data_IF_665348541752
#
_entry.id   IF_665348541752
#
_cell.length_a   1.000
_cell.length_b   1.000
_cell.length_c   1.000
_cell.angle_alpha   90.00
_cell.angle_beta   90.00
_cell.angle_gamma   90.00
#
_symmetry.space_group_name_H-M   'P 1'
#
loop_
_entity.id
_entity.type
_entity.pdbx_description
1 polymer ?
#
# COMPACT_ATOMS: atom_id res chain seq x y z
N UNK A 1 12.10 -16.18 2.72
CA UNK A 1 12.05 -15.38 2.75
C UNK A 1 11.35 -13.89 3.20
N UNK A 2 11.44 -13.66 4.34
CA UNK A 2 10.79 -12.30 5.07
C UNK A 2 10.29 -10.74 4.09
N UNK A 3 9.15 -11.20 3.76
CA UNK A 3 8.83 -9.49 3.54
C UNK A 3 9.05 -9.85 1.51
N UNK A 4 8.85 -11.23 1.15
CA UNK A 4 9.42 -10.97 -0.18
C UNK A 4 8.57 -11.94 -0.56
N UNK A 5 7.75 -11.93 -1.82
CA UNK A 5 6.81 -12.50 -2.24
C UNK A 5 7.31 -13.67 -3.26
N UNK A 6 7.05 -14.84 -3.58
CA UNK A 6 8.00 -15.69 -4.46
C UNK A 6 7.56 -15.82 -6.00
N UNK A 7 6.17 -15.64 -5.75
CA UNK A 7 5.53 -15.38 -7.12
C UNK A 7 4.94 -14.03 -7.51
N UNK A 8 6.06 -12.89 -6.83
CA UNK A 8 5.48 -11.46 -7.48
C UNK A 8 5.59 -11.06 -9.09
N UNK A 9 4.56 -10.73 -9.44
CA UNK A 9 4.69 -11.07 -11.29
C UNK A 9 5.51 -10.36 -12.13
N UNK A 10 6.12 -10.56 -12.67
CA UNK A 10 7.05 -10.06 -13.92
C UNK A 10 6.43 -9.06 -14.68
N UNK A 11 5.53 -8.76 -14.48
CA UNK A 11 4.97 -7.58 -15.27
C UNK A 11 4.03 -6.48 -14.26
N UNK A 12 4.53 -5.43 -14.26
CA UNK A 12 3.53 -4.84 -13.11
C UNK A 12 1.98 -3.99 -13.99
N UNK A 13 1.49 -3.33 -13.55
CA UNK A 13 0.52 -1.98 -14.46
C UNK A 13 1.19 -0.45 -14.52
N UNK A 14 1.77 -0.38 -13.26
CA UNK A 14 2.73 1.09 -13.42
C UNK A 14 3.38 0.80 -12.20
N UNK A 15 4.70 1.96 -12.10
CA UNK A 15 5.93 2.46 -11.27
C UNK A 15 5.40 3.75 -10.55
N UNK A 16 5.11 4.08 -9.77
CA UNK A 16 5.99 5.12 -8.52
C UNK A 16 7.10 5.52 -8.15
N UNK A 17 7.83 6.22 -8.55
CA UNK A 17 9.08 6.94 -7.44
C UNK A 17 8.95 7.93 -6.64
N UNK A 18 9.64 7.43 -5.56
CA UNK A 18 9.47 8.52 -4.12
C UNK A 18 10.63 8.93 -4.24
N UNK A 19 10.70 9.90 -4.02
CA UNK A 19 12.07 10.53 -3.57
C UNK A 19 12.32 10.99 -2.38
N UNK A 20 13.25 10.96 -1.39
CA UNK A 20 13.10 11.44 -0.08
C UNK A 20 14.92 11.80 0.59
N UNK A 21 14.89 12.18 1.60
CA UNK A 21 16.03 12.45 2.41
C UNK A 21 15.94 11.29 3.62
N UNK A 22 15.07 10.89 3.61
CA UNK A 22 14.41 9.95 5.40
C UNK A 22 15.80 8.46 4.90
N UNK A 23 16.14 7.64 6.07
CA UNK A 23 16.70 6.54 6.00
C UNK A 23 15.58 5.59 5.68
N UNK A 24 16.65 4.41 4.88
CA UNK A 24 15.41 3.66 4.46
C UNK A 24 14.41 2.54 5.57
N UNK A 25 15.37 2.74 6.68
CA UNK A 25 15.07 2.02 8.05
C UNK A 25 13.17 3.12 8.33
N UNK A 26 13.91 4.49 8.18
CA UNK A 26 12.37 5.52 8.67
C UNK A 26 11.57 5.19 7.95
N UNK A 27 11.90 4.83 6.34
CA UNK A 27 10.39 4.92 5.46
C UNK A 27 9.79 3.70 5.86
N UNK A 28 10.78 2.59 5.67
CA UNK A 28 10.54 0.97 5.96
C UNK A 28 9.17 0.83 7.21
N UNK A 29 9.68 2.11 8.18
CA UNK A 29 8.87 1.70 9.81
C UNK A 29 7.50 3.04 9.58
N UNK A 30 7.84 4.17 8.90
CA UNK A 30 6.36 4.40 8.29
C UNK A 30 5.68 3.99 7.33
N UNK A 31 6.05 3.31 6.39
CA UNK A 31 5.18 2.11 5.62
C UNK A 31 4.66 1.09 6.33
N UNK A 32 5.08 0.24 7.42
CA UNK A 32 4.62 -0.47 8.31
C UNK A 32 3.04 0.37 9.09
N UNK A 33 3.87 1.08 9.68
CA UNK A 33 2.41 2.09 10.27
C UNK A 33 1.45 2.49 9.70
N UNK A 34 1.53 3.21 8.23
CA UNK A 34 0.47 3.22 7.43
C UNK A 34 -0.19 2.52 7.14
N UNK A 35 0.03 1.19 6.78
CA UNK A 35 -0.79 0.20 6.59
C UNK A 35 -1.62 -0.56 7.61
N UNK A 36 -0.50 -0.54 9.07
CA UNK A 36 -1.70 -0.69 10.45
C UNK A 36 -2.82 0.56 10.39
N UNK A 37 -2.06 1.62 10.38
CA UNK A 37 -3.28 2.81 10.08
C UNK A 37 -4.61 2.54 9.33
N UNK A 38 -4.33 2.26 7.71
CA UNK A 38 -5.12 1.58 6.96
C UNK A 38 -5.76 0.32 7.23
N UNK A 39 -5.53 -0.59 7.85
CA UNK A 39 -6.55 -1.51 8.08
C UNK A 39 -7.39 -1.58 9.38
N UNK A 40 -6.52 -0.72 10.31
CA UNK A 40 -7.68 0.11 11.32
C UNK A 40 -8.53 0.92 11.23
N UNK A 41 -8.64 1.71 10.29
CA UNK A 41 -9.49 2.87 10.23
C UNK A 41 -9.61 3.56 10.28
N UNK A 42 -8.01 3.55 11.31
CA UNK A 42 -7.89 5.24 12.22
C UNK A 42 -8.11 6.26 11.36
N UNK A 43 -7.50 6.11 10.54
CA UNK A 43 -7.53 7.84 8.91
C UNK A 43 -9.01 7.10 7.56
N UNK A 44 -9.49 8.69 7.83
CA UNK A 44 -10.52 8.30 7.19
C UNK A 44 -9.96 8.85 5.50
N UNK A 45 -9.32 7.50 4.85
CA UNK A 45 -9.01 7.85 3.39
C UNK A 45 -10.15 8.43 2.81
N UNK A 46 -9.96 9.53 2.57
CA UNK A 46 -11.21 10.56 1.03
C UNK A 46 -10.48 10.21 0.03
N UNK A 47 -10.80 8.69 -0.44
CA UNK A 47 -10.65 8.84 -2.30
C UNK A 47 -11.65 9.78 -2.33
N UNK A 48 -11.99 11.04 -2.96
CA UNK A 48 -12.81 11.61 -3.32
C UNK A 48 -13.73 10.94 -4.46
N UNK A 49 -13.05 10.35 -5.63
CA UNK A 49 -13.88 9.23 -6.85
C UNK A 49 -14.31 8.50 -6.49
N UNK A 50 -14.00 7.91 -5.32
CA UNK A 50 -15.17 6.93 -4.96
C UNK A 50 -16.17 7.38 -3.32
N UNK A 51 -15.27 8.08 -2.34
CA UNK A 51 -16.40 8.96 -1.79
C UNK A 51 -17.80 9.50 -1.85
N UNK A 52 -17.63 10.48 -2.98
CA UNK A 52 -18.37 11.05 -3.79
C UNK A 52 -19.47 10.50 -4.03
N UNK A 53 -19.61 8.90 -4.65
CA UNK A 53 -20.63 8.60 -4.87
C UNK A 53 -21.54 7.39 -3.53
N UNK A 54 -21.11 8.40 -2.67
CA UNK A 54 -21.85 7.28 -1.33
C UNK A 54 -21.13 5.95 -1.22
N UNK A 55 -19.82 4.80 -1.55
CA UNK A 55 -18.97 4.02 -1.64
C UNK A 55 -18.04 4.33 -0.06
N UNK A 56 -18.45 3.20 0.38
CA UNK A 56 -17.37 3.34 1.58
C UNK A 56 -16.05 2.36 1.57
N UNK A 57 -14.95 2.93 1.40
CA UNK A 57 -13.76 1.85 1.10
C UNK A 57 -13.05 1.80 2.60
N UNK A 58 -12.57 0.40 2.98
CA UNK A 58 -12.16 -0.37 3.64
C UNK A 58 -10.78 -0.92 3.46
N UNK A 59 -9.79 -1.14 3.58
CA UNK A 59 -8.31 -1.91 3.03
C UNK A 59 -8.00 -2.69 4.17
N UNK A 60 -7.80 -4.26 3.64
CA UNK A 60 -7.00 -5.06 4.34
C UNK A 60 -6.00 -5.22 3.64
N UNK A 61 -4.46 -5.10 4.63
CA UNK A 61 -3.38 -4.50 3.92
C UNK A 61 -2.33 -6.21 4.50
N UNK A 62 -1.50 -6.77 3.95
CA UNK A 62 -0.88 -7.61 4.19
C UNK A 62 0.55 -7.48 3.48
N UNK A 63 2.16 -8.13 5.06
CA UNK A 63 3.04 -8.28 4.36
C UNK A 63 3.26 -9.48 3.86
N UNK A 64 4.24 -9.64 2.55
CA UNK A 64 4.85 -10.66 2.09
C UNK A 64 5.72 -12.13 3.22
N UNK A 65 5.40 -13.21 3.22
CA UNK A 65 5.89 -14.08 4.17
C UNK A 65 6.02 -15.26 2.78
N UNK A 66 7.20 -15.73 2.18
CA UNK A 66 7.25 -16.46 1.29
C UNK A 66 5.97 -16.25 0.33
N UNK A 67 5.27 -17.48 0.34
CA UNK A 67 3.95 -17.69 -0.33
C UNK A 67 2.75 -17.54 0.16
N UNK A 68 2.89 -16.53 1.39
CA UNK A 68 1.26 -15.96 1.85
C UNK A 68 1.75 -14.67 2.46
N UNK A 69 0.94 -13.71 2.40
CA UNK A 69 0.54 -12.63 3.17
C UNK A 69 0.25 -12.67 4.55
N UNK A 70 1.11 -12.29 5.75
CA UNK A 70 0.23 -11.49 7.17
C UNK A 70 -0.32 -10.57 6.94
N UNK A 71 -1.96 -10.41 7.53
CA UNK A 71 -1.86 -8.73 7.51
C UNK A 71 -1.67 -8.13 8.84
N UNK A 72 -1.23 -6.78 8.23
CA UNK A 72 -0.85 -6.12 9.41
C UNK A 72 -1.51 -5.84 10.40
N UNK A 73 -1.91 -6.57 11.50
CA UNK A 73 -2.51 -6.19 12.95
C UNK A 73 -1.76 -5.25 13.83
N UNK A 74 -2.23 -5.52 15.05
CA UNK A 74 -1.35 -4.99 15.90
C UNK A 74 -0.10 -5.89 16.17
N UNK A 75 0.09 -7.60 16.02
CA UNK A 75 0.81 -8.28 16.96
C UNK A 75 2.02 -8.16 14.83
N UNK A 76 1.48 -8.10 14.07
CA UNK A 76 2.49 -8.53 12.84
C UNK A 76 3.30 -6.89 12.84
N UNK A 77 2.77 -5.91 13.11
CA UNK A 77 3.00 -4.48 13.12
C UNK A 77 4.26 -4.60 14.19
N UNK A 78 3.94 -4.88 15.27
CA UNK A 78 5.10 -4.89 16.30
C UNK A 78 6.18 -5.83 15.68
N UNK A 79 5.74 -6.98 15.37
CA UNK A 79 7.04 -8.12 14.60
C UNK A 79 7.91 -7.66 13.89
N UNK A 80 7.14 -6.72 12.81
CA UNK A 80 7.97 -5.83 11.93
C UNK A 80 8.77 -4.55 12.55
N UNK A 81 7.85 -3.59 12.94
CA UNK A 81 9.07 -3.08 13.73
C UNK A 81 10.05 -3.72 14.56
N UNK A 82 10.32 -4.44 15.01
CA UNK A 82 10.92 -4.90 15.84
C UNK A 82 12.13 -5.93 14.72
N UNK A 83 11.92 -6.11 13.69
CA UNK A 83 12.64 -6.87 13.04
C UNK A 83 13.34 -5.24 12.14
N UNK A 84 12.55 -4.39 11.99
CA UNK A 84 12.97 -3.14 11.14
C UNK A 84 14.47 -2.18 12.15
N UNK A 85 14.43 -2.87 13.32
CA UNK A 85 15.36 -2.10 14.56
C UNK A 85 16.84 -2.81 13.91
N UNK A 86 16.71 -4.01 13.63
CA UNK A 86 17.45 -4.77 13.39
C UNK A 86 18.50 -4.85 12.27
N UNK A 87 17.95 -4.56 11.10
CA UNK A 87 17.74 -4.40 9.89
C UNK A 87 16.95 -4.02 9.10
N UNK A 88 17.41 -3.86 7.97
CA UNK A 88 16.39 -3.00 6.78
C UNK A 88 16.49 -3.80 5.51
N UNK A 89 15.57 -3.86 4.35
CA UNK A 89 15.07 -4.70 3.60
C UNK A 89 15.84 -4.03 2.33
N UNK A 90 16.23 -4.62 1.29
CA UNK A 90 15.81 -3.73 -0.46
C UNK A 90 14.88 -3.99 -0.83
N UNK A 91 14.03 -5.17 -0.56
CA UNK A 91 12.35 -5.12 -0.98
C UNK A 91 11.54 -5.87 -0.20
N UNK A 92 10.28 -5.09 -0.31
CA UNK A 92 9.06 -5.44 0.58
C UNK A 92 8.06 -5.80 -0.32
N UNK A 93 7.05 -6.30 -0.05
CA UNK A 93 6.09 -6.85 -1.22
C UNK A 93 4.67 -6.85 0.09
N UNK A 94 3.51 -6.73 -0.56
CA UNK A 94 2.35 -6.41 0.29
C UNK A 94 1.64 -6.92 -0.69
N UNK A 95 0.08 -7.40 -0.17
CA UNK A 95 -1.04 -7.57 -0.75
C UNK A 95 -2.39 -6.22 0.21
N UNK A 96 -2.40 -5.48 -1.12
CA UNK A 96 -3.66 -4.51 -0.86
C UNK A 96 -4.98 -5.16 -1.40
N UNK A 97 -5.68 -5.42 -0.47
CA UNK A 97 -7.13 -5.43 -0.82
C UNK A 97 -8.64 -4.40 -0.69
N UNK A 98 -8.74 -3.77 -1.64
CA UNK A 98 -9.76 -2.40 -1.36
C UNK A 98 -11.05 -3.06 -1.21
N UNK A 99 -12.01 -3.06 0.02
CA UNK A 99 -12.83 -3.34 0.16
C UNK A 99 -14.37 -2.19 0.23
N UNK A 100 -15.27 -2.70 -0.60
CA UNK A 100 -15.74 -1.42 -1.49
C UNK A 100 -17.17 -1.74 -0.66
N UNK A 101 -17.86 -0.60 0.32
CA UNK A 101 -19.23 -1.11 0.83
C UNK A 101 -20.61 -0.31 0.31
N UNK A 102 -21.68 -0.32 0.18
CA UNK A 102 -22.62 1.00 0.06
C UNK A 102 -23.87 0.66 0.85
N UNK A 103 -24.15 1.43 1.48
CA UNK A 103 -25.25 1.55 2.61
C UNK A 103 -26.66 1.54 1.52
N UNK A 104 -27.50 0.33 1.79
CA UNK A 104 -28.87 -0.14 1.41
C UNK A 104 -29.78 -0.24 2.23
N UNK A 105 -30.73 0.41 2.18
CA UNK A 105 -31.87 -0.11 3.39
C UNK A 105 -31.46 -0.39 4.72
N UNK A 106 -30.51 0.37 5.01
CA UNK A 106 -29.58 0.84 6.66
C UNK A 106 -28.99 -0.28 6.61
N UNK A 107 -28.47 -1.65 5.97
CA UNK A 107 -27.74 -2.56 5.49
C UNK A 107 -26.23 -1.94 4.65
N UNK A 108 -25.23 -2.52 5.13
CA UNK A 108 -23.41 -2.55 4.05
C UNK A 108 -23.86 -3.49 3.04
N UNK A 109 -23.76 -3.53 2.03
CA UNK A 109 -24.26 -4.12 1.25
C UNK A 109 -22.60 -4.12 0.43
N UNK A 110 -21.82 -5.41 0.49
CA UNK A 110 -19.98 -5.20 -0.62
C UNK A 110 -20.49 -5.13 -1.58
N UNK A 111 -19.67 -4.53 -2.26
CA UNK A 111 -19.59 -4.68 -4.04
C UNK A 111 -18.39 -5.41 -4.14
N UNK A 112 -17.84 -5.28 -5.51
CA UNK A 112 -16.67 -6.42 -5.72
C UNK A 112 -15.34 -5.51 -5.59
N UNK A 113 -14.49 -6.29 -4.94
CA UNK A 113 -13.41 -5.91 -4.05
C UNK A 113 -11.94 -5.69 -5.47
N UNK A 114 -10.99 -4.81 -5.07
CA UNK A 114 -10.06 -4.56 -5.74
C UNK A 114 -8.58 -5.41 -4.83
N UNK A 115 -7.63 -6.33 -6.02
CA UNK A 115 -6.77 -6.56 -5.16
C UNK A 115 -5.15 -6.16 -6.07
N UNK A 116 -4.51 -5.51 -4.89
CA UNK A 116 -3.67 -5.20 -5.81
C UNK A 116 -2.26 -6.08 -5.34
N UNK A 117 -1.01 -5.71 -5.66
CA UNK A 117 0.37 -6.43 -5.27
C UNK A 117 1.34 -5.55 -5.28
N UNK A 118 1.90 -4.92 -3.88
CA UNK A 118 2.80 -3.71 -4.23
C UNK A 118 4.08 -4.21 -3.53
N UNK A 119 5.06 -3.95 -4.87
CA UNK A 119 6.65 -3.90 -4.64
C UNK A 119 7.01 -2.55 -4.19
N UNK A 120 7.71 -2.60 -3.26
CA UNK A 120 8.26 -1.40 -3.21
C UNK A 120 10.29 -1.65 -3.12
N UNK A 121 10.84 -1.70 -3.68
CA UNK A 121 12.27 -1.52 -4.12
C UNK A 121 13.28 -0.35 -3.56
N UNK A 122 13.74 -0.36 -2.40
CA UNK A 122 14.34 0.64 -1.38
C UNK A 122 15.79 0.84 -1.97
N UNK A 123 16.01 1.85 -2.27
CA UNK A 123 17.46 2.42 -2.96
C UNK A 123 17.79 3.75 -1.85
N UNK A 124 18.73 4.16 -1.68
CA UNK A 124 19.71 5.16 -1.02
C UNK A 124 19.08 6.66 -0.81
N UNK A 125 17.99 7.31 -1.43
CA UNK A 125 17.32 8.31 -1.59
C UNK A 125 15.92 8.50 -2.51
N UNK A 126 15.70 6.41 -2.76
CA UNK A 126 14.54 6.66 -3.46
C UNK A 126 13.79 5.32 -3.30
N UNK A 127 12.34 5.50 -3.35
CA UNK A 127 11.68 3.96 -3.38
C UNK A 127 11.03 3.82 -5.08
N UNK A 128 10.96 3.16 -5.83
CA UNK A 128 10.36 2.45 -6.58
C UNK A 128 8.98 1.58 -5.75
N UNK A 129 7.79 1.52 -6.09
CA UNK A 129 6.84 1.39 -5.84
C UNK A 129 6.69 0.75 -7.24
N UNK A 130 5.91 -0.62 -7.66
CA UNK A 130 5.51 -1.55 -8.61
C UNK A 130 4.29 -2.18 -8.07
N UNK A 131 3.08 -1.62 -8.73
CA UNK A 131 2.12 -1.86 -8.65
C UNK A 131 1.25 -3.02 -9.56
N UNK A 132 1.07 -4.11 -9.27
CA UNK A 132 -0.04 -4.99 -10.27
C UNK A 132 -0.82 -4.86 -9.80
N UNK A 133 -2.48 -5.19 -10.48
CA UNK A 133 -3.79 -4.97 -10.53
C UNK A 133 -4.07 -6.35 -10.39
N UNK A 134 -4.26 -7.12 -9.51
CA UNK A 134 -4.58 -8.54 -9.45
C UNK A 134 -5.74 -9.36 -10.23
N UNK A 135 -6.95 -8.62 -9.98
CA UNK A 135 -7.69 -8.74 -10.00
C UNK A 135 -9.30 -7.43 -8.96
N UNK A 136 -10.48 -7.38 -9.78
CA UNK A 136 -10.98 -6.35 -9.86
C UNK A 136 -11.45 -5.68 -10.60
N UNK A 137 -12.39 -4.55 -10.29
CA UNK A 137 -12.94 -3.02 -10.85
C UNK A 137 -12.07 -1.98 -11.25
N UNK A 138 -11.05 -2.16 -10.44
CA UNK A 138 -10.57 -0.81 -10.52
C UNK A 138 -11.51 0.18 -9.83
N UNK A 139 -12.00 -0.05 -8.76
CA UNK A 139 -12.67 1.23 -8.16
C UNK A 139 -11.74 2.21 -7.71
N UNK A 140 -10.96 1.69 -7.14
CA UNK A 140 -9.69 2.78 -6.84
C UNK A 140 -8.44 2.07 -7.79
N UNK A 141 -8.57 3.85 -8.44
CA UNK A 141 -7.43 3.93 -9.65
C UNK A 141 -6.05 3.57 -8.92
N UNK A 142 -5.13 3.11 -9.96
CA UNK A 142 -3.61 3.07 -9.35
C UNK A 142 -3.26 4.83 -9.16
N UNK A 143 -3.70 5.66 -9.53
CA UNK A 143 -3.45 6.82 -9.52
C UNK A 143 -4.08 7.21 -8.01
N UNK A 144 -5.27 7.14 -7.79
CA UNK A 144 -5.55 7.51 -6.72
C UNK A 144 -5.04 6.78 -5.20
N UNK A 145 -4.25 5.17 -5.75
CA UNK A 145 -3.98 4.58 -4.46
C UNK A 145 -2.09 5.01 -4.87
N UNK A 146 -1.54 5.59 -5.61
CA UNK A 146 0.16 6.08 -5.16
C UNK A 146 -0.82 7.79 -3.98
N UNK A 147 -1.33 8.15 -4.74
CA UNK A 147 -1.88 9.77 -4.29
C UNK A 147 -2.14 9.41 -2.85
N UNK A 148 -2.80 8.31 -2.41
CA UNK A 148 -3.04 7.77 -0.88
C UNK A 148 -1.89 7.41 -0.10
N UNK A 149 -1.20 6.85 -0.60
CA UNK A 149 0.11 6.05 -0.20
C UNK A 149 0.90 7.61 0.01
N UNK A 150 1.06 8.66 -0.89
CA UNK A 150 2.05 9.57 -1.00
C UNK A 150 1.87 10.64 -0.08
N UNK A 151 0.62 10.88 0.16
CA UNK A 151 0.05 11.75 1.49
C UNK A 151 -0.02 11.01 2.75
N UNK A 152 -0.30 9.89 2.85
CA UNK A 152 0.10 9.05 4.19
C UNK A 152 1.77 9.02 4.30
N UNK A 153 2.36 8.42 3.66
CA UNK A 153 4.12 8.74 3.53
C UNK A 153 4.59 9.67 4.45
N UNK A 154 3.83 10.67 3.18
CA UNK A 154 4.02 12.44 3.37
C UNK A 154 3.99 13.02 5.38
N UNK A 155 2.98 12.87 5.60
CA UNK A 155 2.95 12.86 7.00
C UNK A 155 3.91 12.32 8.03
N UNK A 156 3.82 10.97 7.53
CA UNK A 156 4.85 10.46 8.39
C UNK A 156 6.11 10.47 8.54
N UNK A 157 7.10 11.15 7.71
CA UNK A 157 8.32 11.09 6.96
C UNK A 157 8.44 12.43 7.46
N UNK A 158 7.74 13.68 7.18
CA UNK A 158 7.72 14.78 7.85
C UNK A 158 8.78 15.71 6.93
N UNK A 159 9.95 15.31 6.01
CA UNK A 159 11.04 15.67 5.31
C UNK A 159 10.14 15.76 3.81
N UNK A 160 11.41 16.30 2.79
CA UNK A 160 11.00 16.72 2.02
C UNK A 160 10.57 15.10 0.98
N UNK A 161 9.50 14.67 0.98
CA UNK A 161 9.26 13.36 0.19
C UNK A 161 8.55 14.14 -1.14
N UNK A 162 9.09 13.28 -2.59
CA UNK A 162 8.26 13.70 -3.99
C UNK A 162 7.51 12.76 -4.77
N UNK A 163 6.85 12.81 -4.89
CA UNK A 163 6.35 11.61 -5.92
C UNK A 163 6.12 11.91 -7.37
N UNK A 164 6.60 10.78 -8.48
CA UNK A 164 6.06 10.92 -9.52
C UNK A 164 5.89 9.76 -10.12
N UNK A 165 5.10 9.50 -11.25
CA UNK A 165 4.46 8.49 -11.68
C UNK A 165 5.13 7.78 -12.53
N UNK A 166 5.77 6.60 -13.00
CA UNK A 166 6.22 6.10 -14.36
C UNK A 166 5.16 5.19 -14.70
N UNK A 167 4.39 5.58 -15.89
CA UNK A 167 3.15 5.02 -16.40
C UNK A 167 4.08 4.20 -17.36
N UNK A 168 3.84 3.09 -17.63
CA UNK A 168 4.32 2.10 -18.39
C UNK A 168 4.33 2.23 -20.00
N UNK A 169 4.85 3.03 -21.14
CA UNK A 169 4.79 3.09 -22.22
C UNK A 169 3.80 2.14 -22.53
N UNK A 170 2.55 2.61 -23.19
CA UNK A 170 1.60 1.93 -23.97
C UNK A 170 2.19 0.95 -24.83
N UNK A 171 1.83 -0.68 -23.99
CA UNK A 171 2.35 -1.82 -24.93
C UNK A 171 1.58 -1.88 -26.52
#
# INVERSE_FOLDING_TARGET
MEGIYTHFPDTYHCAALFLHKASRRKFQKSLISLFYEMNMGVESFDVQSITSHGIKIAFDIGIADELTFNFIDDEERKKWLSILNKREFEILDFLLVARYYVSKDGRERPLRFDYYMLRFLFGHRSVELRIYHERGTRRLSIEDLVDLLYKGLSKRIGEELSMRLEPLGTF
#
